data_IF_874778483339
#
_entry.id   IF_874778483339
#
_cell.length_a   1.000
_cell.length_b   1.000
_cell.length_c   1.000
_cell.angle_alpha   90.00
_cell.angle_beta   90.00
_cell.angle_gamma   90.00
#
_symmetry.space_group_name_H-M   'P 1'
#
loop_
_entity.id
_entity.type
_entity.pdbx_description
1 polymer ?
#
# COMPACT_ATOMS: atom_id res chain seq x y z
N UNK A 1 15.64 -4.70 3.09
CA UNK A 1 13.98 -4.35 3.81
C UNK A 1 12.81 -3.87 2.85
N UNK A 2 12.48 -4.95 2.24
CA UNK A 2 11.33 -4.31 1.51
C UNK A 2 9.68 -4.54 2.53
N UNK A 3 8.78 -3.36 1.80
CA UNK A 3 7.35 -3.48 2.81
C UNK A 3 7.03 -3.79 1.59
N UNK A 4 5.53 -4.75 1.21
CA UNK A 4 4.57 -4.84 0.51
C UNK A 4 3.27 -4.67 0.96
N UNK A 5 2.74 -4.00 -0.20
CA UNK A 5 0.72 -3.30 0.27
C UNK A 5 0.51 -4.60 -0.12
N UNK A 6 -0.56 -5.09 0.88
CA UNK A 6 -1.86 -5.82 1.09
C UNK A 6 -3.21 -5.29 1.19
N UNK A 7 -4.03 -5.39 0.66
CA UNK A 7 -5.48 -5.11 0.88
C UNK A 7 -5.96 -7.09 1.65
N UNK A 8 -6.85 -6.83 2.24
CA UNK A 8 -7.85 -8.21 2.89
C UNK A 8 -8.58 -8.55 1.33
N UNK A 9 -8.81 -7.82 -0.13
CA UNK A 9 -9.39 -8.59 -0.93
C UNK A 9 -10.63 -9.10 -1.19
N UNK A 10 -11.21 -8.12 0.24
CA UNK A 10 -13.29 -8.14 -0.22
C UNK A 10 -13.56 -7.15 -0.96
N UNK A 11 -14.93 -7.29 -1.35
CA UNK A 11 -15.61 -6.38 -1.66
C UNK A 11 -15.46 -4.95 -1.55
N UNK A 12 -15.29 -4.68 -0.49
CA UNK A 12 -15.34 -3.14 0.42
C UNK A 12 -13.94 -2.80 0.00
N UNK A 13 -12.68 -3.43 -0.37
CA UNK A 13 -11.56 -2.75 -0.83
C UNK A 13 -11.63 -2.43 -1.89
N UNK A 14 -11.71 -0.49 -1.93
CA UNK A 14 -11.55 0.55 -2.79
C UNK A 14 -11.14 -0.04 -4.10
N UNK A 15 -12.16 0.51 -4.72
CA UNK A 15 -11.58 0.58 -6.42
C UNK A 15 -12.87 1.81 -7.33
N UNK A 16 -12.47 2.53 -6.83
CA UNK A 16 -12.65 3.89 -7.23
C UNK A 16 -11.70 5.20 -7.97
N UNK A 17 -12.84 6.04 -9.16
CA UNK A 17 -11.58 6.84 -9.30
C UNK A 17 -10.79 7.85 -8.73
N UNK A 18 -11.19 7.95 -7.12
CA UNK A 18 -10.41 9.09 -6.18
C UNK A 18 -9.49 8.15 -5.30
N UNK A 19 -9.52 6.65 -5.26
CA UNK A 19 -8.78 6.27 -4.52
C UNK A 19 -8.94 4.38 -5.64
N UNK A 20 -7.99 3.93 -5.47
CA UNK A 20 -7.78 2.55 -6.16
C UNK A 20 -6.94 1.54 -5.40
N UNK A 21 -7.42 1.66 -4.07
CA UNK A 21 -6.49 0.17 -3.53
C UNK A 21 -6.29 -1.04 -3.75
N UNK A 22 -7.06 -1.72 -4.44
CA UNK A 22 -7.03 -2.71 -5.25
C UNK A 22 -5.66 -3.01 -6.22
N UNK A 23 -5.71 -1.93 -6.56
CA UNK A 23 -4.26 -1.58 -7.85
C UNK A 23 -2.94 -1.49 -6.99
N UNK A 24 -2.83 -1.46 -5.75
CA UNK A 24 -1.73 -1.43 -5.01
C UNK A 24 -1.35 -2.95 -4.18
N UNK A 25 -2.34 -3.90 -4.37
CA UNK A 25 -2.09 -5.24 -3.94
C UNK A 25 -0.68 -5.82 -4.71
N UNK A 26 0.15 -6.26 -3.73
CA UNK A 26 1.16 -6.47 -3.84
C UNK A 26 2.32 -5.57 -4.28
N UNK A 27 2.18 -4.74 -4.13
CA UNK A 27 3.41 -3.41 -4.50
C UNK A 27 4.28 -3.49 -3.93
N UNK A 28 5.57 -3.52 -4.49
CA UNK A 28 6.54 -3.33 -3.17
C UNK A 28 7.53 -2.42 -3.43
N UNK A 29 8.23 -1.65 -2.49
CA UNK A 29 8.74 -0.96 -1.81
C UNK A 29 10.18 -0.70 -0.97
N UNK A 30 10.86 -0.24 -1.18
CA UNK A 30 12.13 -0.22 -0.21
C UNK A 30 11.20 0.65 0.99
N UNK A 31 11.62 0.04 2.39
CA UNK A 31 11.12 0.53 3.78
C UNK A 31 10.89 2.31 3.76
N UNK A 32 11.88 3.13 3.28
CA UNK A 32 11.80 4.69 2.97
C UNK A 32 11.57 4.79 1.80
N UNK A 33 10.79 3.84 0.72
CA UNK A 33 10.40 4.46 -0.26
C UNK A 33 8.47 4.70 -0.35
N UNK A 34 7.96 5.90 -0.67
CA UNK A 34 6.44 5.88 -0.80
C UNK A 34 5.44 4.92 -1.65
N UNK A 35 4.21 4.75 -1.73
CA UNK A 35 3.79 4.08 -2.71
C UNK A 35 3.07 5.31 -3.45
N UNK A 36 2.78 4.77 -4.37
CA UNK A 36 2.07 6.09 -5.49
C UNK A 36 0.45 5.29 -5.18
N UNK A 37 -0.82 6.06 -4.79
CA UNK A 37 -1.60 5.54 -4.73
C UNK A 37 -2.86 6.11 -6.12
N UNK A 38 -1.84 7.46 -6.98
CA UNK A 38 -2.54 7.61 -7.77
C UNK A 38 -3.06 9.13 -7.41
N UNK A 39 -3.67 10.29 -8.10
CA UNK A 39 -4.04 11.28 -8.54
C UNK A 39 -3.27 12.33 -7.84
N UNK A 40 -1.61 11.95 -7.94
CA UNK A 40 -0.42 12.73 -6.79
C UNK A 40 -0.55 12.71 -5.80
N UNK A 41 -1.19 11.26 -5.23
CA UNK A 41 -0.87 10.95 -3.86
C UNK A 41 -0.25 10.21 -3.59
N UNK A 42 0.70 10.74 -2.66
CA UNK A 42 1.59 9.35 -1.73
C UNK A 42 1.40 9.04 -0.46
N UNK A 43 2.07 7.79 -0.42
CA UNK A 43 2.00 7.42 1.25
C UNK A 43 3.24 6.29 1.59
N UNK A 44 3.31 7.12 2.91
CA UNK A 44 4.40 5.64 3.67
C UNK A 44 3.54 3.97 3.59
N UNK A 45 2.18 4.36 4.24
CA UNK A 45 1.74 2.99 4.64
C UNK A 45 0.47 3.44 4.29
N UNK A 46 -0.84 2.31 4.42
CA UNK A 46 -2.02 2.44 4.29
C UNK A 46 -2.83 3.40 5.54
N UNK A 47 -3.30 4.38 4.96
CA UNK A 47 -4.21 5.24 6.24
C UNK A 47 -2.94 6.12 6.56
N UNK A 48 -1.91 6.54 5.87
CA UNK A 48 -1.08 7.45 6.52
C UNK A 48 -0.85 8.78 5.08
N UNK A 49 -1.87 8.45 3.76
CA UNK A 49 -1.72 9.37 2.95
C UNK A 49 -1.84 11.15 3.42
N UNK A 50 -2.96 11.27 4.14
CA UNK A 50 -3.54 12.72 4.85
C UNK A 50 -4.34 13.45 3.55
N UNK A 51 -5.11 11.85 2.81
CA UNK A 51 -6.51 11.78 1.89
C UNK A 51 -7.42 11.52 2.44
N UNK A 52 -8.60 11.56 3.17
CA UNK A 52 -10.24 11.41 3.52
C UNK A 52 -10.23 10.27 2.31
N UNK A 53 -9.86 10.28 1.47
CA UNK A 53 -10.10 9.54 -0.14
C UNK A 53 -9.43 8.21 0.07
N UNK A 54 -8.36 8.01 0.97
CA UNK A 54 -7.79 6.91 0.74
C UNK A 54 -7.63 6.61 2.35
N UNK A 55 -7.67 7.23 3.49
CA UNK A 55 -7.22 6.62 4.65
C UNK A 55 -9.03 5.98 5.35
N UNK A 56 -9.80 6.51 5.41
CA UNK A 56 -11.37 6.15 5.83
C UNK A 56 -11.35 5.21 5.72
N UNK A 57 -11.87 4.11 6.44
CA UNK A 57 -12.35 2.83 6.05
C UNK A 57 -11.06 1.61 5.16
N UNK A 58 -10.36 2.72 5.62
CA UNK A 58 -8.89 1.72 4.44
C UNK A 58 -8.89 -0.15 5.44
N UNK A 59 -9.09 -0.81 4.09
CA UNK A 59 -8.91 -2.30 4.44
C UNK A 59 -7.66 -2.83 3.96
N UNK A 60 -6.43 -1.97 3.91
CA UNK A 60 -4.94 -2.36 3.67
C UNK A 60 -4.27 -1.96 4.78
N UNK A 61 -2.95 -3.49 4.54
CA UNK A 61 -1.88 -3.47 5.64
C UNK A 61 -0.34 -3.55 5.02
N UNK A 62 0.41 -3.41 5.77
CA UNK A 62 1.80 -3.83 5.17
C UNK A 62 2.39 -5.20 5.45
N UNK A 63 3.33 -5.86 4.56
CA UNK A 63 4.05 -7.06 5.12
C UNK A 63 5.50 -6.63 4.96
N UNK A 64 6.39 -6.93 5.47
CA UNK A 64 7.79 -6.76 5.35
C UNK A 64 8.29 -7.51 5.47
N UNK A 65 9.31 -8.02 4.10
CA UNK A 65 10.34 -9.14 3.61
C UNK A 65 11.74 -8.55 3.76
N UNK A 66 12.43 -9.79 4.76
CA UNK A 66 14.01 -9.38 4.10
C UNK A 66 14.74 -10.21 3.59
N UNK A 67 15.06 -8.89 2.03
CA UNK A 67 15.39 -9.20 0.87
C UNK A 67 16.79 -9.19 0.87
N UNK A 68 17.73 -10.05 0.47
CA UNK A 68 19.30 -10.26 0.60
C UNK A 68 19.98 -11.08 1.47
N UNK A 69 19.09 -11.96 2.28
CA UNK A 69 19.86 -13.09 3.00
C UNK A 69 20.39 -14.05 1.85
N UNK A 70 21.70 -13.93 1.44
CA UNK A 70 22.36 -14.66 0.66
C UNK A 70 23.17 -15.68 1.81
N UNK A 71 22.26 -16.71 2.16
CA UNK A 71 22.78 -18.06 2.83
C UNK A 71 24.17 -18.49 2.40
N UNK A 72 25.09 -18.09 3.07
CA UNK A 72 26.67 -19.03 2.65
C UNK A 72 26.43 -21.02 3.01
#
# INVERSE_FOLDING_TARGET
MEKVWNNVDDERVRQTRKANHKALQGQRRKVNEQFDLGNGVTAVAPGQSGSAANDIHCRCFLTYEVVGLRGE
#
